data_IF_842240440942
#
_entry.id   IF_842240440942
#
_cell.length_a   1.000
_cell.length_b   1.000
_cell.length_c   1.000
_cell.angle_alpha   90.00
_cell.angle_beta   90.00
_cell.angle_gamma   90.00
#
_symmetry.space_group_name_H-M   'P 1'
#
loop_
_entity.id
_entity.type
_entity.pdbx_description
1 polymer ?
#
# COMPACT_ATOMS: atom_id res chain seq x y z
N UNK A 1 -12.59 -2.01 -28.62
CA UNK A 1 -11.26 -2.77 -28.24
C UNK A 1 -11.62 -1.21 -26.72
N UNK A 2 -11.59 -1.56 -25.11
CA UNK A 2 -11.77 -0.47 -24.63
C UNK A 2 -10.05 -0.11 -24.00
N UNK A 3 -10.27 1.42 -24.05
CA UNK A 3 -9.15 2.10 -24.05
C UNK A 3 -9.23 3.08 -22.66
N UNK A 4 -7.69 2.69 -21.52
CA UNK A 4 -7.24 3.56 -20.32
C UNK A 4 -6.38 4.21 -20.28
N UNK A 5 -6.55 5.44 -19.48
CA UNK A 5 -5.27 6.49 -19.41
C UNK A 5 -4.96 5.70 -17.77
N UNK A 6 -3.65 5.58 -17.62
CA UNK A 6 -2.96 5.36 -16.29
C UNK A 6 -2.33 6.97 -15.56
N UNK A 7 -2.51 7.87 -15.00
CA UNK A 7 -1.81 9.05 -14.74
C UNK A 7 -0.91 8.55 -13.53
N UNK A 8 0.26 8.92 -13.20
CA UNK A 8 1.87 8.90 -12.11
C UNK A 8 2.09 9.97 -11.81
N UNK A 9 2.77 10.16 -10.84
CA UNK A 9 3.86 11.14 -10.70
C UNK A 9 4.94 10.93 -10.06
N UNK A 10 6.09 11.55 -9.23
CA UNK A 10 6.91 11.08 -9.02
C UNK A 10 6.79 9.42 -7.36
N UNK A 11 7.45 9.01 -7.55
CA UNK A 11 7.28 7.52 -6.84
C UNK A 11 8.75 7.29 -5.72
N UNK A 12 8.85 6.94 -4.35
CA UNK A 12 10.22 6.23 -3.91
C UNK A 12 10.09 4.71 -4.36
N UNK A 13 11.38 4.92 -4.87
CA UNK A 13 12.15 3.35 -5.07
C UNK A 13 11.44 2.37 -6.47
N UNK A 14 10.39 3.11 -7.18
CA UNK A 14 10.19 2.50 -8.67
C UNK A 14 8.87 1.52 -8.26
N UNK A 15 8.53 1.79 -6.89
CA UNK A 15 7.33 0.79 -6.58
C UNK A 15 5.97 1.07 -7.33
N UNK A 16 5.66 2.54 -7.18
CA UNK A 16 4.05 2.49 -7.94
C UNK A 16 4.88 2.48 -9.67
N UNK A 17 5.97 2.45 -9.96
CA UNK A 17 6.26 2.30 -11.51
C UNK A 17 6.28 0.77 -11.81
N UNK A 18 6.47 -0.06 -10.75
CA UNK A 18 6.33 -1.23 -10.83
C UNK A 18 4.78 -1.52 -11.38
N UNK A 19 3.86 -1.46 -10.53
CA UNK A 19 2.46 -1.44 -10.43
C UNK A 19 2.05 -0.69 -11.53
N UNK A 20 2.11 0.11 -12.18
CA UNK A 20 1.84 0.84 -13.21
C UNK A 20 2.15 -0.36 -14.35
N UNK A 21 3.14 -0.80 -14.89
CA UNK A 21 3.50 -1.53 -15.60
C UNK A 21 3.17 -3.13 -15.45
N UNK A 22 2.85 -3.18 -14.50
CA UNK A 22 2.50 -4.62 -13.99
C UNK A 22 0.24 -4.78 -14.38
N UNK A 23 -0.38 -3.49 -14.19
CA UNK A 23 -1.50 -3.16 -14.39
C UNK A 23 -1.55 -3.09 -15.96
N UNK A 24 -0.52 -2.31 -16.40
CA UNK A 24 -0.89 -1.69 -18.20
C UNK A 24 -0.52 -3.36 -18.72
N UNK A 25 0.18 -4.29 -18.44
CA UNK A 25 0.29 -5.11 -19.09
C UNK A 25 -1.16 -6.65 -18.72
N UNK A 26 -1.42 -6.56 -17.32
CA UNK A 26 -2.50 -7.11 -17.36
C UNK A 26 -4.07 -6.46 -17.95
N UNK A 27 -3.89 -5.61 -17.91
CA UNK A 27 -5.21 -4.56 -18.75
C UNK A 27 -5.28 -4.80 -20.26
N UNK A 28 -3.84 -4.99 -20.86
CA UNK A 28 -3.61 -5.37 -22.26
C UNK A 28 -4.06 -6.90 -22.65
N UNK A 29 -3.71 -7.91 -21.62
CA UNK A 29 -3.84 -9.03 -21.58
C UNK A 29 -5.80 -9.74 -22.04
N UNK A 30 -6.60 -8.21 -21.03
CA UNK A 30 -7.54 -8.40 -20.94
C UNK A 30 -8.18 -7.67 -22.03
N UNK A 31 -7.49 -7.25 -23.02
CA UNK A 31 -7.93 -6.42 -24.10
C UNK A 31 -8.23 -5.01 -24.09
N UNK A 32 -7.53 -4.56 -22.74
CA UNK A 32 -7.81 -2.73 -22.60
C UNK A 32 -6.37 -2.54 -22.93
N UNK A 33 -6.55 -0.83 -24.57
CA UNK A 33 -5.17 -0.62 -24.72
C UNK A 33 -5.25 0.44 -23.58
N UNK A 34 -3.92 0.77 -23.14
CA UNK A 34 -3.49 2.01 -22.30
C UNK A 34 -2.45 2.40 -22.29
N UNK A 35 -2.70 3.82 -22.50
CA UNK A 35 -1.88 4.96 -22.12
C UNK A 35 -1.39 5.45 -20.70
N UNK A 36 0.10 6.26 -20.96
CA UNK A 36 0.33 6.49 -19.52
C UNK A 36 1.02 7.96 -19.68
N UNK A 37 0.60 8.41 -18.95
CA UNK A 37 0.66 10.14 -18.46
C UNK A 37 1.58 9.98 -16.89
N UNK A 38 2.80 10.52 -17.18
CA UNK A 38 3.96 10.27 -16.03
C UNK A 38 4.41 11.98 -15.79
N UNK A 39 3.74 12.14 -14.33
CA UNK A 39 4.18 13.42 -13.89
C UNK A 39 5.15 13.34 -12.86
N UNK A 40 6.08 12.82 -13.63
CA UNK A 40 7.46 13.12 -12.33
C UNK A 40 8.33 13.89 -12.66
N UNK A 41 8.33 14.65 -13.87
CA UNK A 41 8.99 15.85 -14.20
C UNK A 41 7.94 16.54 -15.61
N UNK A 42 8.15 17.92 -15.62
CA UNK A 42 8.05 18.32 -16.86
C UNK A 42 8.35 17.71 -18.06
N UNK A 43 9.48 17.16 -18.67
CA UNK A 43 9.94 16.49 -19.53
C UNK A 43 9.43 15.20 -19.52
N UNK A 44 9.21 14.37 -18.28
CA UNK A 44 8.36 13.27 -18.52
C UNK A 44 6.55 13.44 -19.14
N UNK A 45 6.27 14.82 -18.46
CA UNK A 45 4.98 14.98 -18.95
C UNK A 45 4.83 15.44 -20.24
N UNK A 46 5.78 15.87 -21.17
CA UNK A 46 5.95 16.49 -22.08
C UNK A 46 6.18 15.22 -23.40
N UNK A 47 7.03 14.74 -22.96
CA UNK A 47 7.15 13.00 -23.85
C UNK A 47 6.35 12.18 -24.04
N UNK A 48 5.17 12.20 -22.44
CA UNK A 48 4.12 11.54 -22.46
C UNK A 48 2.43 11.52 -23.24
N UNK A 49 2.71 13.11 -22.83
CA UNK A 49 1.56 13.92 -23.26
C UNK A 49 1.41 14.04 -25.01
N UNK A 50 2.34 13.73 -25.45
CA UNK A 50 2.12 13.62 -27.11
C UNK A 50 1.96 12.20 -27.41
N UNK A 51 1.78 11.36 -26.71
CA UNK A 51 1.57 9.98 -27.13
C UNK A 51 0.09 9.27 -26.82
N UNK A 52 -0.42 10.76 -26.40
CA UNK A 52 -1.98 9.93 -25.29
C UNK A 52 -2.95 10.90 -26.01
N UNK A 53 -4.03 10.09 -26.36
CA UNK A 53 -5.37 10.63 -27.11
C UNK A 53 -6.09 11.53 -26.00
N UNK A 54 -7.22 12.51 -26.73
CA UNK A 54 -7.87 13.15 -26.31
C UNK A 54 -8.49 12.22 -24.67
N UNK A 55 -9.28 13.44 -24.01
CA UNK A 55 -9.56 12.34 -22.51
C UNK A 55 -11.11 11.90 -22.89
N UNK A 56 -11.64 12.41 -24.05
CA UNK A 56 -12.89 11.93 -24.34
C UNK A 56 -13.03 10.56 -24.95
N UNK A 57 -11.46 9.90 -25.28
CA UNK A 57 -11.69 8.83 -26.40
C UNK A 57 -10.98 7.83 -25.35
N UNK A 58 -10.74 8.04 -24.08
CA UNK A 58 -10.91 7.15 -22.92
C UNK A 58 -11.89 6.43 -22.42
N UNK A 59 -12.42 5.17 -22.16
CA UNK A 59 -13.29 4.53 -21.64
C UNK A 59 -13.38 5.51 -19.90
N UNK A 60 -11.96 4.92 -18.90
CA UNK A 60 -12.00 4.83 -17.90
C UNK A 60 -10.65 5.70 -17.76
N UNK A 61 -10.46 6.45 -16.50
CA UNK A 61 -8.81 6.54 -16.12
C UNK A 61 -8.83 6.53 -14.79
N UNK A 62 -7.46 6.08 -14.31
CA UNK A 62 -7.28 5.74 -13.36
C UNK A 62 -6.15 6.82 -13.04
N UNK A 63 -6.12 7.28 -11.53
CA UNK A 63 -5.13 8.68 -10.97
C UNK A 63 -5.00 7.95 -10.34
N UNK A 64 -2.81 7.92 -9.76
CA UNK A 64 -2.79 7.30 -8.55
C UNK A 64 -2.79 8.56 -7.64
N UNK A 65 -2.67 8.24 -6.51
CA UNK A 65 -3.31 9.41 -5.19
C UNK A 65 -3.29 10.29 -6.05
N UNK A 66 -4.16 10.55 -6.57
CA UNK A 66 -4.88 11.98 -7.21
C UNK A 66 -4.09 13.30 -7.70
N UNK A 67 -3.15 12.64 -8.46
CA UNK A 67 -1.66 13.09 -9.54
C UNK A 67 -3.00 13.75 -11.01
N UNK A 68 -2.45 14.85 -11.35
CA UNK A 68 -3.04 15.31 -12.33
C UNK A 68 -4.27 16.27 -12.34
N UNK A 69 -4.52 15.94 -11.34
CA UNK A 69 -5.83 17.12 -11.21
C UNK A 69 -6.39 18.53 -11.59
N UNK A 70 -5.06 19.27 -11.27
CA UNK A 70 -5.03 20.70 -11.90
C UNK A 70 -4.84 21.01 -13.68
N UNK A 71 -4.95 19.43 -13.98
CA UNK A 71 -4.45 19.55 -15.44
C UNK A 71 -5.50 19.61 -16.11
N UNK A 72 -5.68 20.36 -17.31
CA UNK A 72 -6.34 20.26 -18.66
C UNK A 72 -5.36 20.07 -19.57
N UNK A 73 -6.60 18.39 -20.55
CA UNK A 73 -5.60 18.02 -21.71
C UNK A 73 -6.77 18.63 -22.89
N UNK A 74 -6.34 18.80 -23.79
CA UNK A 74 -6.87 19.57 -25.11
C UNK A 74 -8.47 20.63 -24.47
N UNK A 75 -7.79 21.34 -23.57
CA UNK A 75 -8.90 21.84 -22.55
C UNK A 75 -10.18 21.90 -21.79
N UNK A 76 -9.76 19.93 -21.55
CA UNK A 76 -10.77 19.15 -20.18
C UNK A 76 -10.21 18.99 -19.43
N UNK A 77 -10.42 19.06 -17.88
CA UNK A 77 -10.47 18.70 -16.50
C UNK A 77 -10.80 17.35 -16.59
N UNK A 78 -9.90 16.91 -16.08
CA UNK A 78 -10.58 15.41 -14.64
C UNK A 78 -11.93 15.45 -14.33
N UNK A 79 -12.07 16.65 -13.63
CA UNK A 79 -13.32 16.79 -12.99
C UNK A 79 -14.20 16.82 -14.03
N UNK A 80 -14.46 17.31 -15.31
CA UNK A 80 -15.56 17.63 -15.98
C UNK A 80 -15.19 15.74 -16.90
N UNK A 81 -14.49 15.38 -17.27
CA UNK A 81 -14.43 13.57 -17.64
C UNK A 81 -15.16 12.89 -17.02
N UNK A 82 -14.59 12.72 -15.06
CA UNK A 82 -15.60 12.26 -14.22
C UNK A 82 -16.81 12.39 -13.90
N UNK A 83 -17.56 13.44 -14.43
CA UNK A 83 -19.14 13.69 -14.81
C UNK A 83 -19.45 12.50 -15.71
N UNK A 84 -18.98 12.86 -16.87
CA UNK A 84 -19.42 11.71 -17.69
C UNK A 84 -18.62 9.98 -18.18
N UNK A 85 -17.72 10.27 -17.65
CA UNK A 85 -16.73 8.84 -17.54
C UNK A 85 -16.57 8.68 -16.33
N UNK A 86 -15.66 6.72 -16.26
CA UNK A 86 -15.27 6.66 -14.68
C UNK A 86 -13.70 7.05 -14.89
N UNK A 87 -14.06 8.02 -13.61
CA UNK A 87 -12.14 8.38 -12.96
C UNK A 87 -12.25 7.31 -11.43
N UNK A 88 -11.10 6.55 -11.44
CA UNK A 88 -10.58 5.78 -10.62
C UNK A 88 -9.14 6.57 -9.85
N UNK A 89 -9.32 6.66 -8.62
CA UNK A 89 -8.38 7.36 -7.89
C UNK A 89 -7.80 6.32 -7.25
N UNK A 90 -6.52 6.21 -7.47
CA UNK A 90 -5.71 4.87 -6.83
C UNK A 90 -4.95 5.39 -5.34
N UNK A 91 -5.58 4.64 -4.06
CA UNK A 91 -4.60 5.62 -2.99
C UNK A 91 -4.23 4.22 -2.57
N UNK A 92 -2.74 4.49 -2.47
CA UNK A 92 -1.57 3.38 -1.57
C UNK A 92 -1.42 3.43 -0.08
N UNK A 93 -1.91 4.90 0.57
CA UNK A 93 -2.21 5.10 1.71
C UNK A 93 -3.30 5.88 2.15
N UNK A 94 -3.73 5.84 3.53
CA UNK A 94 -5.08 6.34 3.66
C UNK A 94 -5.36 7.41 3.60
N UNK A 95 -7.00 7.71 3.19
CA UNK A 95 -7.33 8.64 2.51
C UNK A 95 -6.81 10.17 2.76
N UNK A 96 -7.27 10.49 4.26
CA UNK A 96 -6.99 11.26 5.04
C UNK A 96 -5.94 12.31 4.85
N UNK A 97 -4.94 11.78 3.91
CA UNK A 97 -3.22 11.93 3.09
C UNK A 97 -3.40 13.20 2.48
N UNK A 98 -4.41 12.17 1.62
CA UNK A 98 -4.45 13.16 0.05
C UNK A 98 -6.07 13.27 -0.12
N UNK A 99 -6.89 13.55 0.94
CA UNK A 99 -8.37 13.86 0.70
C UNK A 99 -8.59 15.26 -0.09
N UNK A 100 -7.61 16.20 -0.18
CA UNK A 100 -7.71 18.09 -1.00
C UNK A 100 -7.35 17.54 -2.15
N UNK A 101 -6.88 16.21 -2.63
CA UNK A 101 -6.34 16.15 -4.01
C UNK A 101 -8.13 15.42 -4.80
N UNK A 102 -8.78 14.70 -3.74
CA UNK A 102 -10.37 14.19 -5.08
C UNK A 102 -11.36 14.75 -4.03
N UNK A 103 -11.40 15.68 -2.86
CA UNK A 103 -13.13 16.27 -2.73
C UNK A 103 -13.16 17.32 -3.75
N UNK A 104 -14.54 16.69 -3.58
CA UNK A 104 -15.44 17.51 -5.04
C UNK A 104 -15.28 17.17 -6.42
N UNK A 105 -14.45 15.87 -6.77
CA UNK A 105 -14.45 15.11 -7.70
C UNK A 105 -15.31 13.90 -7.97
N UNK A 106 -16.23 13.76 -8.65
CA UNK A 106 -16.80 12.65 -9.07
C UNK A 106 -16.37 11.36 -9.12
N UNK A 107 -15.17 10.67 -8.47
CA UNK A 107 -14.45 9.59 -8.79
C UNK A 107 -14.91 8.74 -7.85
N UNK A 108 -14.28 7.57 -8.12
CA UNK A 108 -14.15 5.71 -7.82
C UNK A 108 -12.82 6.14 -6.59
N UNK A 109 -12.43 6.34 -5.49
CA UNK A 109 -11.71 6.17 -4.80
C UNK A 109 -11.12 4.45 -4.57
N UNK A 110 -10.15 3.97 -5.08
CA UNK A 110 -9.92 2.89 -4.88
C UNK A 110 -8.81 2.55 -3.89
N UNK A 111 -9.13 2.03 -2.72
CA UNK A 111 -8.50 2.05 -1.62
C UNK A 111 -7.82 0.62 -0.90
N UNK A 112 -6.64 0.36 -0.65
CA UNK A 112 -6.21 -0.75 -0.27
C UNK A 112 -6.31 -1.73 1.58
N UNK A 113 -7.19 -1.47 2.01
CA UNK A 113 -7.62 -1.42 2.75
C UNK A 113 -8.94 -1.27 2.81
N UNK A 114 -9.61 -2.02 3.80
CA UNK A 114 -11.27 -2.11 3.93
C UNK A 114 -11.80 -1.21 4.83
N UNK A 115 -11.22 -0.27 5.93
CA UNK A 115 -11.34 0.55 7.11
C UNK A 115 -11.14 1.88 5.74
N UNK A 116 -10.29 1.83 4.97
CA UNK A 116 -10.00 3.23 4.07
C UNK A 116 -11.14 3.09 3.28
N UNK A 117 -11.39 2.29 3.14
CA UNK A 117 -13.07 2.43 1.85
C UNK A 117 -14.46 2.84 3.23
N UNK A 118 -13.75 2.24 4.23
CA UNK A 118 -15.31 2.66 5.50
C UNK A 118 -14.74 4.07 5.61
N UNK A 119 -13.80 4.46 6.00
CA UNK A 119 -13.45 6.23 6.01
C UNK A 119 -13.89 7.02 4.88
N UNK A 120 -13.69 6.76 3.52
CA UNK A 120 -13.96 6.94 2.59
C UNK A 120 -16.07 7.66 2.49
N UNK A 121 -16.21 6.30 2.28
CA UNK A 121 -17.87 6.27 2.57
C UNK A 121 -18.60 7.02 3.44
N UNK A 122 -17.58 7.35 4.72
CA UNK A 122 -18.41 8.08 5.80
C UNK A 122 -18.09 10.00 6.09
N UNK A 123 -17.04 9.80 4.74
CA UNK A 123 -17.10 11.07 4.51
C UNK A 123 -17.75 11.63 2.86
N UNK A 124 -18.45 10.71 2.70
CA UNK A 124 -19.50 10.63 1.48
C UNK A 124 -18.53 10.66 0.18
N UNK A 125 -17.52 10.17 -0.01
CA UNK A 125 -16.85 9.57 -1.19
C UNK A 125 -17.14 8.35 -1.70
N UNK A 126 -17.50 8.17 -2.93
CA UNK A 126 -17.50 6.59 -3.55
C UNK A 126 -16.17 5.85 -3.36
N UNK A 127 -16.25 4.89 -2.91
CA UNK A 127 -14.88 4.15 -2.76
C UNK A 127 -15.16 2.32 -2.72
N UNK A 128 -14.05 1.51 -3.27
CA UNK A 128 -13.94 0.34 -3.16
C UNK A 128 -12.34 0.60 -2.93
N UNK A 129 -12.49 -1.19 -2.09
CA UNK A 129 -11.25 -2.58 -1.67
C UNK A 129 -10.66 -2.62 -2.76
N UNK A 130 -9.26 -2.45 -3.05
CA UNK A 130 -8.77 -2.25 -4.26
C UNK A 130 -7.22 -2.78 -4.12
N UNK A 131 -6.77 -3.89 -3.07
CA UNK A 131 -5.38 -4.21 -2.13
C UNK A 131 -4.58 -4.11 -3.72
N UNK A 132 -3.11 -4.22 -3.10
CA UNK A 132 -2.27 -4.40 -3.92
C UNK A 132 -2.13 -5.87 -4.66
N UNK A 133 -1.42 -6.08 -5.72
CA UNK A 133 -1.59 -7.09 -6.01
C UNK A 133 0.23 -7.09 -7.24
N UNK A 134 0.34 -8.27 -8.23
CA UNK A 134 1.45 -8.42 -9.29
C UNK A 134 0.83 -8.42 -10.13
N UNK A 135 1.86 -8.28 -11.32
CA UNK A 135 1.41 -8.85 -12.58
C UNK A 135 1.27 -10.15 -12.72
N UNK A 136 0.10 -10.54 -13.41
CA UNK A 136 0.02 -12.34 -13.92
C UNK A 136 1.77 -12.78 -14.07
N UNK A 137 1.87 -11.89 -15.57
CA UNK A 137 2.96 -12.30 -16.48
C UNK A 137 4.20 -12.59 -15.53
N UNK A 138 4.56 -11.90 -13.99
CA UNK A 138 6.07 -12.03 -13.25
C UNK A 138 5.65 -13.11 -12.66
N UNK A 139 4.96 -14.09 -12.43
CA UNK A 139 4.48 -14.93 -11.85
C UNK A 139 5.31 -16.30 -12.08
N UNK A 140 6.09 -16.66 -11.64
CA UNK A 140 6.68 -18.44 -12.29
C UNK A 140 7.20 -19.02 -11.11
N UNK A 141 6.63 -19.75 -11.00
CA UNK A 141 6.72 -21.20 -9.96
C UNK A 141 7.68 -21.60 -10.36
N UNK A 142 8.69 -21.87 -11.22
CA UNK A 142 9.85 -22.84 -11.44
C UNK A 142 10.95 -21.57 -10.80
N UNK A 143 10.81 -20.35 -10.63
CA UNK A 143 11.91 -19.46 -10.23
C UNK A 143 11.47 -19.30 -8.44
N UNK A 144 10.74 -20.18 -8.04
CA UNK A 144 10.77 -20.56 -6.43
C UNK A 144 12.20 -21.21 -6.14
N UNK A 145 13.12 -20.25 -5.23
CA UNK A 145 13.85 -21.48 -4.77
C UNK A 145 13.91 -22.16 -3.67
N UNK A 146 14.26 -23.34 -3.46
CA UNK A 146 14.42 -23.88 -1.93
C UNK A 146 15.14 -23.71 -0.77
N UNK A 147 14.72 -24.29 0.25
CA UNK A 147 15.27 -23.44 1.32
C UNK A 147 16.66 -23.15 1.83
N UNK A 148 17.33 -24.24 1.34
CA UNK A 148 18.75 -24.38 1.33
C UNK A 148 19.63 -23.30 0.38
N UNK A 149 18.75 -22.77 -0.68
CA UNK A 149 19.76 -21.82 -1.75
C UNK A 149 19.17 -20.59 -1.44
N UNK A 150 18.54 -20.33 -0.04
CA UNK A 150 17.81 -18.82 0.57
C UNK A 150 19.31 -18.40 1.30
N UNK A 151 19.11 -17.11 1.77
CA UNK A 151 20.24 -16.30 2.07
C UNK A 151 20.24 -16.99 3.81
N UNK A 152 19.38 -17.06 4.36
CA UNK A 152 19.04 -17.29 6.13
C UNK A 152 18.79 -16.06 6.21
N UNK A 153 18.78 -14.70 5.49
CA UNK A 153 18.00 -13.62 5.93
C UNK A 153 16.25 -13.88 6.19
N UNK A 154 16.12 -12.66 7.55
CA UNK A 154 14.69 -12.30 7.92
C UNK A 154 14.88 -10.80 7.32
N UNK A 155 14.08 -10.49 5.91
CA UNK A 155 14.37 -9.06 5.24
C UNK A 155 12.55 -8.41 5.98
N UNK A 156 13.69 -7.04 6.37
CA UNK A 156 12.67 -6.14 6.71
C UNK A 156 12.49 -4.52 6.06
N UNK A 157 11.75 -5.06 4.69
CA UNK A 157 11.46 -3.77 3.77
C UNK A 157 10.55 -2.81 4.87
N UNK A 158 11.35 -1.54 4.98
CA UNK A 158 10.90 -0.76 5.57
C UNK A 158 11.63 0.56 6.13
N UNK A 159 11.40 2.22 5.57
CA UNK A 159 11.97 3.14 5.63
C UNK A 159 11.27 3.66 7.26
N UNK A 160 12.85 4.46 8.00
CA UNK A 160 12.87 5.10 9.34
C UNK A 160 11.77 5.99 9.20
N UNK A 161 10.87 5.66 10.50
CA UNK A 161 9.71 6.78 11.36
C UNK A 161 10.13 6.85 12.61
N UNK A 162 10.39 8.95 12.65
CA UNK A 162 11.14 8.70 13.95
C UNK A 162 10.03 8.97 15.00
N UNK A 163 9.35 8.15 15.67
CA UNK A 163 9.02 8.47 17.15
C UNK A 163 8.98 9.32 17.54
N UNK A 164 10.19 9.84 18.05
CA UNK A 164 10.69 11.37 18.57
C UNK A 164 9.66 12.76 17.96
N UNK A 165 10.10 12.49 16.94
CA UNK A 165 9.71 13.98 15.93
C UNK A 165 8.25 13.53 15.77
N UNK A 166 7.31 12.68 15.66
CA UNK A 166 6.07 12.67 15.60
C UNK A 166 5.50 12.99 16.58
N UNK A 167 5.79 12.41 17.67
CA UNK A 167 5.58 12.71 18.97
C UNK A 167 5.72 14.38 19.38
N UNK A 168 6.68 15.19 18.38
CA UNK A 168 7.03 16.34 18.96
C UNK A 168 5.96 17.35 18.45
N UNK A 169 5.98 16.91 17.06
CA UNK A 169 5.04 17.15 16.55
C UNK A 169 3.15 17.84 16.69
N UNK A 170 3.51 17.05 17.96
CA UNK A 170 1.79 16.30 18.08
C UNK A 170 2.00 17.07 19.61
N UNK A 171 3.36 17.41 20.27
CA UNK A 171 3.52 17.74 21.87
C UNK A 171 2.14 19.14 22.05
N UNK A 172 2.14 20.49 20.95
CA UNK A 172 1.20 20.78 21.22
C UNK A 172 0.11 20.67 21.77
N UNK A 173 -0.79 19.84 21.19
CA UNK A 173 -2.28 19.23 21.29
C UNK A 173 -2.21 17.70 22.02
N UNK A 174 -1.04 17.93 22.81
CA UNK A 174 -1.12 15.52 22.99
C UNK A 174 -1.93 15.41 24.36
N UNK A 175 -1.49 16.83 25.07
CA UNK A 175 -2.30 16.95 26.00
C UNK A 175 -4.09 16.64 25.89
N UNK A 176 -4.45 17.10 24.81
CA UNK A 176 -5.89 17.08 25.01
C UNK A 176 -6.16 15.72 24.13
N UNK A 177 -5.67 15.22 23.27
CA UNK A 177 -5.24 13.89 22.09
C UNK A 177 -4.99 12.55 22.82
N UNK A 178 -3.76 12.38 23.84
CA UNK A 178 -2.95 11.30 24.09
C UNK A 178 -3.80 10.13 24.52
N UNK A 179 -4.99 10.36 25.36
CA UNK A 179 -5.82 8.87 26.18
C UNK A 179 -6.75 8.51 24.36
N UNK A 180 -6.88 9.14 23.59
CA UNK A 180 -7.20 8.95 22.33
C UNK A 180 -6.73 7.77 21.43
N UNK A 181 -5.24 9.06 21.02
CA UNK A 181 -4.06 8.69 20.39
C UNK A 181 -3.47 6.95 20.90
N UNK A 182 -3.45 6.68 22.36
CA UNK A 182 -2.97 5.34 22.94
C UNK A 182 -3.94 4.32 22.97
N UNK A 183 -5.20 4.79 22.66
CA UNK A 183 -5.94 3.73 22.32
C UNK A 183 -6.75 3.62 20.91
N UNK A 184 -5.80 4.38 20.12
CA UNK A 184 -6.16 3.95 18.70
C UNK A 184 -5.15 2.89 18.22
N UNK A 185 -5.60 1.79 17.47
CA UNK A 185 -5.04 1.38 16.34
C UNK A 185 -4.12 2.09 14.79
N UNK A 186 -5.23 2.71 14.67
CA UNK A 186 -5.43 3.24 13.29
C UNK A 186 -5.84 4.95 13.36
N UNK A 187 -6.01 5.72 12.54
CA UNK A 187 -6.33 6.97 12.22
C UNK A 187 -7.89 7.15 12.28
N UNK A 188 -8.33 6.23 11.13
CA UNK A 188 -9.83 6.25 11.57
C UNK A 188 -10.17 5.82 12.78
N UNK A 189 -9.73 4.94 14.16
CA UNK A 189 -9.90 4.93 15.17
C UNK A 189 -9.69 5.92 15.97
N UNK A 190 -8.93 7.15 15.52
CA UNK A 190 -8.54 7.38 16.46
C UNK A 190 -9.58 8.90 15.78
N UNK A 191 -10.14 8.96 14.78
CA UNK A 191 -11.18 10.29 14.74
C UNK A 191 -12.49 9.62 14.49
N UNK A 192 -12.84 8.17 15.00
CA UNK A 192 -13.80 7.59 15.74
C UNK A 192 -14.45 8.22 16.70
N UNK A 193 -13.44 7.67 17.88
CA UNK A 193 -13.08 8.26 19.19
C UNK A 193 -13.32 9.51 19.41
N UNK A 194 -12.08 10.64 18.47
CA UNK A 194 -12.67 11.96 18.77
C UNK A 194 -13.81 12.44 18.42
N UNK A 195 -14.71 11.37 17.69
CA UNK A 195 -16.13 11.94 17.31
C UNK A 195 -16.29 12.76 16.15
N UNK A 196 -15.60 12.35 15.26
CA UNK A 196 -15.03 12.91 13.88
C UNK A 196 -16.13 11.85 13.05
N UNK A 197 -16.02 10.86 13.18
CA UNK A 197 -16.77 9.98 12.66
C UNK A 197 -17.43 9.23 13.52
N UNK A 198 -18.75 8.70 12.82
CA UNK A 198 -19.90 8.04 13.81
C UNK A 198 -18.96 6.24 14.31
N UNK A 199 -19.37 5.96 15.36
CA UNK A 199 -18.43 4.81 16.03
C UNK A 199 -19.82 3.91 16.43
N UNK A 200 -20.30 2.75 15.90
CA UNK A 200 -21.31 2.06 16.37
C UNK A 200 -23.16 2.71 15.91
N UNK A 201 -23.54 3.17 17.32
CA UNK A 201 -24.62 3.61 17.83
C UNK A 201 -24.75 5.30 17.70
N UNK A 202 -22.94 5.73 17.89
CA UNK A 202 -22.83 7.07 18.39
C UNK A 202 -22.62 7.95 16.98
N UNK A 203 -23.12 8.65 16.55
CA UNK A 203 -23.14 9.46 15.87
C UNK A 203 -21.95 10.78 15.69
N UNK A 204 -21.06 11.07 14.62
CA UNK A 204 -20.51 12.16 14.38
C UNK A 204 -21.18 13.36 15.35
N UNK A 205 -20.22 13.99 15.90
CA UNK A 205 -20.43 15.77 17.01
C UNK A 205 -19.36 16.18 16.67
N UNK A 206 -18.56 16.00 15.59
CA UNK A 206 -17.38 16.59 15.21
C UNK A 206 -17.63 17.05 13.97
N UNK A 207 -17.10 18.28 13.13
CA UNK A 207 -16.64 18.32 11.87
C UNK A 207 -15.15 17.90 11.30
N UNK A 208 -15.11 16.98 10.38
CA UNK A 208 -14.04 17.28 9.62
C UNK A 208 -13.52 18.77 9.28
N UNK A 209 -12.96 19.38 10.14
CA UNK A 209 -11.87 20.49 9.01
C UNK A 209 -10.37 19.96 9.36
N UNK A 210 -10.06 21.25 8.53
CA UNK A 210 -8.62 21.16 8.03
C UNK A 210 -7.39 21.26 9.09
N UNK A 211 -7.92 21.00 10.71
CA UNK A 211 -7.03 21.65 11.52
C UNK A 211 -6.80 20.12 12.09
N UNK A 212 -8.13 19.06 12.10
CA UNK A 212 -8.69 18.00 12.78
C UNK A 212 -7.63 17.38 11.70
N UNK A 213 -7.91 17.20 10.12
CA UNK A 213 -7.09 16.53 9.31
C UNK A 213 -5.92 16.56 9.59
N UNK A 214 -4.95 17.66 9.63
CA UNK A 214 -3.81 17.75 9.92
C UNK A 214 -2.88 16.91 11.27
N UNK A 215 -4.02 17.44 12.51
CA UNK A 215 -3.69 16.43 13.59
C UNK A 215 -3.77 14.72 13.04
N UNK A 216 -4.93 14.41 12.66
CA UNK A 216 -5.27 13.06 12.38
C UNK A 216 -4.27 12.34 11.36
N UNK A 217 -3.68 13.62 10.37
CA UNK A 217 -2.14 12.69 9.91
C UNK A 217 -0.76 12.98 10.63
N UNK A 218 -0.68 13.64 10.83
CA UNK A 218 0.03 13.69 12.38
C UNK A 218 0.13 12.53 13.33
N UNK A 219 -1.27 12.01 13.76
CA UNK A 219 -1.58 11.13 14.35
C UNK A 219 -1.07 9.16 14.10
N UNK A 220 -2.16 9.56 12.67
CA UNK A 220 -1.19 8.15 11.92
C UNK A 220 0.43 8.05 11.45
N UNK A 221 1.23 9.38 11.70
CA UNK A 221 2.63 9.22 11.97
C UNK A 221 2.84 8.69 12.74
N UNK A 222 2.68 8.84 14.22
CA UNK A 222 2.96 8.83 14.97
C UNK A 222 2.95 7.35 15.61
N UNK A 223 1.52 6.89 15.26
CA UNK A 223 0.95 5.59 15.24
C UNK A 223 2.12 4.70 14.26
N UNK A 224 2.04 4.96 13.22
CA UNK A 224 2.71 4.20 12.41
C UNK A 224 4.54 3.92 12.73
N UNK A 225 4.68 4.48 13.24
CA UNK A 225 6.31 5.01 14.04
C UNK A 225 6.24 4.28 15.31
N UNK A 226 5.24 4.31 15.91
CA UNK A 226 4.96 3.04 17.64
C UNK A 226 4.79 1.79 16.98
N UNK A 227 4.20 1.37 15.76
CA UNK A 227 4.15 0.15 15.38
C UNK A 227 5.50 -0.73 14.91
N UNK A 228 6.42 0.35 14.61
CA UNK A 228 7.05 -0.15 14.06
C UNK A 228 8.31 -0.41 14.90
N UNK A 229 8.40 0.73 15.63
CA UNK A 229 9.73 0.61 16.90
C UNK A 229 9.14 -0.66 17.81
N UNK A 230 8.19 -1.10 17.92
CA UNK A 230 7.69 -1.97 18.78
C UNK A 230 8.12 -3.51 18.37
N UNK A 231 8.16 -3.56 17.03
CA UNK A 231 8.78 -4.62 15.86
C UNK A 231 9.97 -4.71 16.11
N UNK A 232 10.51 -4.10 16.13
CA UNK A 232 12.29 -3.97 16.19
C UNK A 232 12.29 -3.95 17.82
N UNK A 233 12.21 -3.66 18.45
CA UNK A 233 12.16 -4.08 19.87
C UNK A 233 11.90 -5.37 20.40
N UNK A 234 10.97 -5.86 19.67
CA UNK A 234 9.83 -7.30 19.82
C UNK A 234 10.97 -8.50 19.60
N UNK A 235 11.75 -8.19 18.27
CA UNK A 235 12.39 -8.89 17.70
C UNK A 235 13.98 -8.69 18.09
N UNK A 236 14.09 -8.00 18.72
CA UNK A 236 15.55 -7.86 19.71
C UNK A 236 15.39 -8.64 21.34
N UNK A 237 14.52 -8.87 21.81
CA UNK A 237 14.03 -8.96 22.69
C UNK A 237 14.44 -10.50 22.83
N UNK A 238 13.62 -11.18 21.48
CA UNK A 238 13.85 -12.39 21.39
C UNK A 238 14.86 -13.13 20.86
N UNK A 239 15.56 -11.96 20.53
CA UNK A 239 17.16 -12.38 19.69
C UNK A 239 16.88 -12.37 18.15
N UNK A 240 15.73 -12.32 17.68
CA UNK A 240 15.67 -12.37 16.03
C UNK A 240 16.47 -11.26 15.20
N UNK A 241 16.95 -11.40 14.83
CA UNK A 241 18.27 -10.62 13.98
C UNK A 241 17.26 -10.24 12.52
N UNK A 242 16.87 -9.41 12.27
CA UNK A 242 16.68 -8.59 11.41
C UNK A 242 17.26 -7.99 10.14
N UNK A 243 17.15 -8.35 8.68
CA UNK A 243 18.02 -7.39 7.78
C UNK A 243 16.55 -6.21 7.73
N UNK A 244 17.27 -5.00 8.20
CA UNK A 244 16.21 -3.22 7.60
C UNK A 244 17.13 -3.02 6.74
N UNK A 245 15.85 -2.65 5.68
CA UNK A 245 16.41 -2.32 4.11
C UNK A 245 15.21 -1.04 3.85
N UNK A 246 15.58 0.41 3.91
CA UNK A 246 14.69 1.24 3.81
C UNK A 246 15.72 2.72 3.99
N UNK A 247 14.89 4.09 3.20
CA UNK A 247 15.33 5.12 3.97
C UNK A 247 15.17 5.34 4.58
N UNK A 248 17.14 6.22 5.56
CA UNK A 248 17.10 6.00 6.82
C UNK A 248 17.10 5.05 8.02
N UNK A 249 17.07 3.79 7.45
CA UNK A 249 16.84 2.36 8.42
C UNK A 249 17.95 2.60 9.78
N UNK A 250 19.29 3.15 9.03
CA UNK A 250 20.29 3.56 9.52
C UNK A 250 20.09 3.90 11.27
N UNK A 251 19.39 4.68 11.24
CA UNK A 251 19.08 5.67 12.16
C UNK A 251 18.50 4.38 13.75
N UNK A 252 17.59 3.94 12.94
CA UNK A 252 17.18 2.52 14.27
C UNK A 252 18.45 2.19 15.28
N UNK A 253 19.17 2.27 14.61
CA UNK A 253 21.02 1.30 15.03
C UNK A 253 20.86 1.54 16.24
N UNK A 254 20.97 2.66 17.17
CA UNK A 254 21.36 3.56 18.30
C UNK A 254 19.97 2.61 18.90
N UNK A 255 19.05 2.50 18.72
CA UNK A 255 18.01 2.11 19.69
C UNK A 255 17.88 0.46 19.49
N UNK A 256 18.35 -0.41 18.73
CA UNK A 256 18.24 -1.50 18.29
C UNK A 256 19.50 -1.96 17.28
N UNK A 257 20.44 -2.09 18.18
CA UNK A 257 21.67 -2.87 17.60
C UNK A 257 21.80 -4.17 17.13
N UNK A 258 21.06 -4.84 17.21
CA UNK A 258 20.93 -5.96 17.22
C UNK A 258 20.33 -6.38 15.71
N UNK A 259 19.81 -5.74 15.22
CA UNK A 259 19.61 -6.04 13.38
C UNK A 259 20.79 -5.56 12.67
N UNK A 260 20.71 -5.35 11.35
CA UNK A 260 21.42 -4.86 10.24
C UNK A 260 20.67 -3.69 9.56
N UNK A 261 20.98 -3.24 9.24
CA UNK A 261 20.82 -1.79 8.54
C UNK A 261 21.24 -1.33 7.31
N UNK A 262 20.25 -1.47 6.29
CA UNK A 262 20.67 -1.21 4.70
C UNK A 262 19.97 0.14 4.32
N UNK A 263 20.64 1.13 3.39
CA UNK A 263 19.51 1.99 2.35
C UNK A 263 19.00 1.53 1.67
N UNK A 264 18.00 2.11 1.27
CA UNK A 264 17.13 1.85 0.19
C UNK A 264 17.39 1.34 -1.07
N UNK A 265 16.88 0.44 -1.29
CA UNK A 265 16.87 -0.38 -2.78
C UNK A 265 16.20 0.01 -3.92
N UNK A 266 16.39 -0.21 -4.78
CA UNK A 266 15.54 -0.02 -6.21
C UNK A 266 14.66 -1.01 -6.06
N UNK A 267 13.38 -1.13 -6.50
CA UNK A 267 11.95 -2.25 -5.87
C UNK A 267 12.43 -3.67 -6.87
N UNK A 268 12.85 -3.59 -7.84
CA UNK A 268 13.39 -5.09 -8.98
C UNK A 268 14.54 -4.98 -7.94
N UNK A 269 15.37 -5.20 -7.77
CA UNK A 269 16.73 -5.44 -6.77
C UNK A 269 15.91 -6.27 -5.48
N UNK A 270 15.19 -5.12 -4.65
CA UNK A 270 14.42 -5.57 -3.65
C UNK A 270 13.48 -6.90 -3.79
N UNK A 271 12.75 -7.10 -4.83
CA UNK A 271 12.29 -8.06 -4.95
C UNK A 271 13.43 -9.34 -5.08
N UNK A 272 14.32 -9.25 -5.73
CA UNK A 272 15.33 -10.54 -6.60
C UNK A 272 15.98 -10.61 -5.20
N UNK A 273 16.11 -9.91 -3.97
CA UNK A 273 16.57 -9.88 -2.25
C UNK A 273 15.53 -10.84 -1.76
N UNK A 274 14.07 -10.39 -2.15
CA UNK A 274 13.30 -10.91 -1.42
C UNK A 274 12.98 -11.98 -1.92
N UNK A 275 13.35 -12.51 -2.94
CA UNK A 275 13.12 -14.11 -3.55
C UNK A 275 14.62 -15.01 -2.93
N UNK A 276 15.55 -14.26 -2.42
CA UNK A 276 16.87 -15.05 -1.65
C UNK A 276 16.71 -14.68 -0.13
N UNK A 277 16.02 -14.14 0.25
CA UNK A 277 15.44 -13.90 1.77
C UNK A 277 14.85 -15.49 1.76
N UNK A 278 14.87 -15.91 3.29
CA UNK A 278 14.30 -16.82 4.23
C UNK A 278 12.70 -16.55 4.12
N UNK A 279 12.19 -15.21 4.96
CA UNK A 279 11.48 -14.80 5.17
C UNK A 279 11.25 -13.05 5.06
N UNK A 280 10.48 -12.57 5.32
CA UNK A 280 9.96 -10.97 4.84
C UNK A 280 8.97 -10.88 6.22
N UNK A 281 9.70 -10.61 6.94
CA UNK A 281 8.84 -9.58 8.19
C UNK A 281 7.65 -8.82 7.76
N UNK A 282 6.53 -8.56 8.12
CA UNK A 282 5.80 -7.37 7.62
C UNK A 282 4.97 -6.70 9.12
N UNK A 283 4.94 -5.29 8.82
CA UNK A 283 3.56 -4.96 10.06
C UNK A 283 2.78 -4.02 9.00
N UNK A 284 1.53 -4.27 9.25
CA UNK A 284 0.60 -3.06 8.39
C UNK A 284 0.58 -1.68 9.51
N UNK A 285 1.40 -1.26 9.70
CA UNK A 285 0.67 -0.12 10.26
C UNK A 285 -0.32 1.30 9.36
N UNK A 286 -1.54 0.70 10.23
CA UNK A 286 -2.53 1.52 9.58
C UNK A 286 -3.41 1.00 8.07
N UNK A 287 -2.94 -0.66 8.06
CA UNK A 287 -3.55 -1.33 6.95
C UNK A 287 -3.93 -2.38 7.10
N UNK A 288 -4.94 -2.59 8.70
CA UNK A 288 -5.67 -4.08 9.75
C UNK A 288 -6.54 -4.65 8.56
N UNK A 289 -6.90 -4.58 8.09
CA UNK A 289 -7.53 -4.81 7.20
C UNK A 289 -7.40 -4.80 5.37
N UNK A 290 -6.38 -4.67 4.84
CA UNK A 290 -5.96 -4.39 4.09
C UNK A 290 -5.01 -5.62 3.53
N UNK A 291 -4.25 -5.16 2.30
CA UNK A 291 -2.99 -5.91 1.97
C UNK A 291 -2.42 -5.00 0.75
N UNK A 292 -1.15 -4.88 1.30
CA UNK A 292 0.34 -4.68 0.91
C UNK A 292 1.38 -5.08 0.31
N UNK A 293 1.90 -4.19 -0.89
CA UNK A 293 2.81 -5.31 -1.82
C UNK A 293 3.88 -5.76 -0.56
N UNK A 294 4.12 -5.24 0.40
CA UNK A 294 5.00 -6.19 1.27
C UNK A 294 4.68 -7.79 2.13
N UNK A 295 3.32 -7.63 1.05
CA UNK A 295 3.18 -9.09 1.69
C UNK A 295 2.44 -10.04 0.34
N UNK A 296 2.12 -9.42 -0.88
CA UNK A 296 1.53 -10.24 -2.32
C UNK A 296 3.72 -10.43 -2.69
N UNK A 297 3.97 -9.49 -2.76
CA UNK A 297 5.56 -9.78 -3.56
C UNK A 297 6.09 -10.82 -2.95
N UNK A 298 6.73 -10.78 -1.66
CA UNK A 298 7.41 -12.02 -1.38
C UNK A 298 6.32 -13.50 -1.64
N UNK A 299 5.65 -13.05 -1.41
CA UNK A 299 4.52 -14.62 -1.81
C UNK A 299 4.52 -14.71 -3.05
N UNK A 300 4.74 -13.62 -4.20
CA UNK A 300 4.52 -13.86 -5.24
C UNK A 300 5.91 -14.39 -6.25
N UNK A 301 7.25 -14.64 -5.37
CA UNK A 301 8.53 -15.29 -5.41
C UNK A 301 8.56 -15.94 -4.71
N UNK A 302 7.79 -16.62 -4.18
CA UNK A 302 8.00 -18.01 -2.96
C UNK A 302 8.51 -17.66 -1.81
N UNK A 303 8.43 -16.43 -1.24
CA UNK A 303 9.03 -15.77 0.13
C UNK A 303 8.33 -16.06 1.05
N UNK A 304 7.81 -16.97 1.69
CA UNK A 304 7.02 -16.68 3.25
C UNK A 304 6.77 -15.14 3.88
N UNK A 305 6.01 -15.17 4.62
CA UNK A 305 5.69 -13.72 5.32
C UNK A 305 5.44 -13.87 6.59
N UNK A 306 6.56 -13.47 7.46
CA UNK A 306 6.18 -12.97 9.28
C UNK A 306 4.80 -12.05 9.09
N UNK A 307 3.70 -12.73 9.92
CA UNK A 307 2.55 -11.17 10.15
C UNK A 307 1.90 -11.47 11.55
N UNK A 308 1.84 -10.40 12.04
CA UNK A 308 0.81 -10.53 13.03
C UNK A 308 -0.97 -10.00 12.59
N UNK A 309 -1.18 -10.80 11.65
CA UNK A 309 -2.56 -10.09 11.32
C UNK A 309 -3.54 -11.07 10.95
N UNK A 310 -4.48 -11.38 11.84
CA UNK A 310 -5.92 -12.15 11.73
C UNK A 310 -6.31 -12.26 9.79
N UNK A 311 -5.99 -10.65 9.63
CA UNK A 311 -6.74 -10.55 8.14
C UNK A 311 -6.24 -11.21 7.10
N UNK A 312 -4.68 -10.72 7.04
CA UNK A 312 -3.69 -11.67 6.51
C UNK A 312 -3.81 -12.88 6.27
N UNK A 313 -3.34 -13.12 7.58
CA UNK A 313 -3.90 -15.21 7.98
C UNK A 313 -4.94 -15.62 7.01
N UNK A 314 -5.96 -15.08 7.47
CA UNK A 314 -7.14 -15.36 6.76
C UNK A 314 -6.79 -15.50 5.00
N UNK A 315 -6.51 -14.48 4.15
CA UNK A 315 -5.90 -14.32 2.87
C UNK A 315 -5.01 -15.35 2.42
N UNK A 316 -4.25 -15.81 3.33
CA UNK A 316 -3.37 -16.58 3.02
C UNK A 316 -3.35 -17.85 4.22
N UNK A 317 -3.84 -18.70 4.06
CA UNK A 317 -3.66 -19.08 5.59
C UNK A 317 -2.41 -20.31 5.48
N UNK A 318 -1.91 -20.62 4.59
CA UNK A 318 -0.58 -21.21 4.44
C UNK A 318 0.27 -20.73 3.53
N UNK A 319 0.44 -19.19 3.75
CA UNK A 319 1.68 -18.29 2.88
C UNK A 319 2.29 -17.30 4.83
N UNK A 320 1.55 -17.37 5.60
CA UNK A 320 1.58 -16.82 6.54
C UNK A 320 2.13 -16.82 7.70
N UNK A 321 3.11 -16.43 8.66
CA UNK A 321 3.63 -17.18 9.83
C UNK A 321 3.79 -16.27 10.72
N UNK A 322 3.80 -16.55 11.88
CA UNK A 322 4.30 -15.62 12.90
C UNK A 322 5.47 -15.85 13.48
N UNK A 323 5.74 -14.63 14.64
CA UNK A 323 7.17 -14.80 14.99
C UNK A 323 7.24 -15.97 16.18
N UNK A 324 6.06 -16.95 16.39
CA UNK A 324 6.29 -17.78 17.53
C UNK A 324 6.46 -19.32 16.85
N UNK A 325 6.10 -19.37 15.23
CA UNK A 325 6.23 -20.42 14.27
C UNK A 325 7.24 -20.62 13.70
N UNK A 326 7.70 -19.58 12.81
CA UNK A 326 8.31 -19.37 11.91
C UNK A 326 9.84 -20.41 12.04
N UNK A 327 10.18 -20.29 13.02
CA UNK A 327 11.57 -20.66 13.61
C UNK A 327 11.55 -22.32 13.61
N UNK A 328 10.63 -22.99 13.92
CA UNK A 328 10.41 -24.50 13.99
C UNK A 328 10.07 -25.44 12.74
N UNK A 329 9.79 -24.61 11.87
CA UNK A 329 9.49 -24.85 10.60
C UNK A 329 10.35 -26.31 9.92
N UNK A 330 9.56 -27.49 9.44
CA UNK A 330 10.53 -27.95 8.32
C UNK A 330 10.54 -27.78 7.23
N UNK A 331 11.92 -28.36 6.52
CA UNK A 331 11.66 -27.94 4.58
C UNK A 331 10.53 -28.07 4.13
N UNK A 332 9.52 -29.40 4.66
CA UNK A 332 8.37 -29.81 3.87
C UNK A 332 7.72 -28.20 4.04
N UNK A 333 7.62 -28.59 5.61
CA UNK A 333 6.49 -27.09 5.90
C UNK A 333 6.90 -25.99 5.30
N UNK A 334 8.21 -25.59 5.40
CA UNK A 334 8.57 -24.16 4.64
C UNK A 334 7.99 -24.13 3.01
N UNK A 335 8.01 -25.82 2.37
CA UNK A 335 7.83 -25.67 1.10
C UNK A 335 6.22 -25.69 1.05
N UNK A 336 5.56 -26.21 1.86
CA UNK A 336 4.17 -25.87 1.68
C UNK A 336 3.83 -24.48 1.88
N UNK A 337 4.08 -23.66 2.06
CA UNK A 337 4.38 -22.55 2.67
C UNK A 337 4.56 -21.54 1.57
N UNK A 338 5.79 -21.68 0.84
CA UNK A 338 6.36 -21.05 -0.53
C UNK A 338 4.96 -21.08 -1.22
N UNK A 339 4.81 -22.85 -1.81
CA UNK A 339 3.60 -23.20 -2.80
C UNK A 339 2.18 -22.75 -2.22
N UNK A 340 1.89 -22.81 -1.34
CA UNK A 340 0.35 -22.19 -1.45
C UNK A 340 0.39 -20.68 -0.65
N UNK A 341 1.82 -19.85 -0.46
CA UNK A 341 1.20 -18.47 -0.67
C UNK A 341 1.50 -18.22 -2.22
N UNK A 342 2.45 -18.45 -3.12
CA UNK A 342 2.67 -18.08 -4.53
C UNK A 342 1.18 -18.68 -5.16
N UNK A 343 0.43 -19.77 -5.02
CA UNK A 343 -0.91 -20.68 -5.56
C UNK A 343 -1.56 -19.28 -5.31
N UNK A 344 -1.83 -18.76 -4.03
CA UNK A 344 -2.94 -18.16 -3.81
C UNK A 344 -3.01 -16.83 -3.92
N UNK A 345 -1.63 -15.83 -4.28
CA UNK A 345 -1.16 -14.96 -5.26
C UNK A 345 -1.61 -15.41 -6.86
N UNK A 346 -1.51 -16.14 -7.38
CA UNK A 346 -1.45 -16.10 -8.71
C UNK A 346 -3.07 -16.49 -8.98
N UNK A 347 -3.97 -17.04 -8.17
CA UNK A 347 -5.46 -17.68 -8.64
C UNK A 347 -5.96 -15.87 -8.07
N UNK A 348 -5.61 -15.17 -7.04
CA UNK A 348 -6.53 -13.73 -6.23
C UNK A 348 -5.88 -12.81 -6.39
N UNK A 349 -4.64 -12.59 -6.17
CA UNK A 349 -4.08 -11.26 -5.63
C UNK A 349 -3.31 -10.69 -7.52
N UNK A 350 -3.79 -11.05 -8.44
CA UNK A 350 -2.88 -10.24 -9.16
C UNK A 350 -3.79 -8.93 -10.02
N UNK A 351 -3.30 -8.03 -10.77
CA UNK A 351 -3.79 -6.97 -11.27
C UNK A 351 -4.82 -7.40 -11.87
N UNK A 352 -4.61 -8.30 -13.20
CA UNK A 352 -6.01 -9.00 -13.64
C UNK A 352 -7.28 -9.56 -13.03
N UNK A 353 -6.73 -10.02 -12.20
CA UNK A 353 -7.91 -10.27 -11.21
C UNK A 353 -8.64 -8.84 -10.26
N UNK A 354 -8.21 -7.78 -9.96
CA UNK A 354 -8.53 -6.97 -9.32
C UNK A 354 -9.25 -6.21 -10.66
N UNK A 355 -8.80 -5.85 -12.14
CA UNK A 355 -9.70 -5.18 -12.94
C UNK A 355 -10.96 -5.99 -13.20
N UNK A 356 -11.42 -7.19 -13.20
CA UNK A 356 -11.93 -8.27 -13.32
C UNK A 356 -13.66 -7.06 -13.33
N UNK A 357 -13.61 -7.02 -11.92
CA UNK A 357 -14.84 -6.15 -10.90
C UNK A 357 -14.75 -5.02 -11.85
N UNK A 358 -14.10 -3.92 -12.06
CA UNK A 358 -13.67 -2.79 -12.31
C UNK A 358 -14.60 -2.45 -13.94
N UNK A 359 -13.87 -3.94 -15.09
CA UNK A 359 -14.05 -3.87 -16.34
C UNK A 359 -15.60 -4.20 -16.68
N UNK A 360 -16.44 -4.67 -15.38
CA UNK A 360 -17.53 -5.08 -15.89
C UNK A 360 -18.87 -3.89 -15.92
N UNK A 361 -18.02 -2.96 -15.45
CA UNK A 361 -18.78 -1.80 -15.32
C UNK A 361 -18.41 -0.47 -16.40
N UNK A 362 -17.42 -0.58 -16.42
CA UNK A 362 -16.68 0.11 -17.97
C UNK A 362 -17.45 -0.50 -19.48
N UNK A 363 -17.66 -1.29 -19.55
CA UNK A 363 -18.32 -2.06 -20.68
C UNK A 363 -19.35 -2.22 -20.55
#
# INVERSE_FOLDING_TARGET
MAKALLIFGSNQYGVVSHFFEGMATDLLASGVTVDLLDFSSPETVEATATNIDKLDNYDFIVSFNGVGQDIKLDNTRLSDYAKRRPLFIFLVDHPIHLMKRFVGIPATILCVDQEHVSFCQLCGFNARFFPHAVSAKTLDRKAIKDRTNKSGEILFPVSYFDLNNAFETLKPVWHQIAAITEQATTVTRFLQLLGVLPMGSRPASIALDENIRRIAVWVDHYLRAKSRTKILEACQQRGIKLTVVGKGSDKYAADFPMHHYEDASDYPMLVERIRNADFVLHNSPGFELGLHERVVAPLSVGTPVIADSEYIHGQFPKGILTMDNYASLTDEAYREHQISGFESVHSKHTWHQRWKDVLKEVG
#
